data_IF_262891578420
#
_entry.id   IF_262891578420
#
_cell.length_a   1.000
_cell.length_b   1.000
_cell.length_c   1.000
_cell.angle_alpha   90.00
_cell.angle_beta   90.00
_cell.angle_gamma   90.00
#
_symmetry.space_group_name_H-M   'P 1'
#
loop_
_entity.id
_entity.type
_entity.pdbx_description
1 polymer ?
#
# COMPACT_ATOMS: atom_id res chain seq x y z
N UNK A 1 27.23 -37.40 -48.40
CA UNK A 1 26.27 -38.56 -47.10
C UNK A 1 25.88 -38.11 -45.94
N UNK A 2 24.73 -37.50 -45.44
CA UNK A 2 23.91 -37.68 -44.06
C UNK A 2 25.31 -37.41 -42.82
N UNK A 3 25.12 -36.25 -41.92
CA UNK A 3 24.10 -36.27 -40.77
C UNK A 3 24.19 -34.79 -40.47
N UNK A 4 22.98 -33.93 -40.56
CA UNK A 4 22.14 -33.64 -39.59
C UNK A 4 22.34 -33.74 -37.71
N UNK A 5 21.90 -33.01 -37.13
CA UNK A 5 21.72 -32.73 -35.89
C UNK A 5 22.29 -31.59 -35.57
N UNK A 6 22.12 -30.35 -34.83
CA UNK A 6 20.96 -29.98 -33.76
C UNK A 6 20.59 -28.40 -33.80
N UNK A 7 19.74 -28.69 -33.88
CA UNK A 7 19.11 -26.68 -33.69
C UNK A 7 18.83 -26.75 -31.92
N UNK A 8 19.31 -26.07 -31.60
CA UNK A 8 19.11 -25.91 -30.15
C UNK A 8 19.06 -24.11 -30.02
N UNK A 9 17.75 -23.92 -30.11
CA UNK A 9 16.85 -22.79 -29.75
C UNK A 9 16.77 -22.62 -28.67
N UNK A 10 17.50 -21.75 -27.64
CA UNK A 10 17.07 -22.11 -26.50
C UNK A 10 16.39 -20.78 -26.51
N UNK A 11 14.99 -21.15 -26.06
CA UNK A 11 14.24 -19.86 -25.93
C UNK A 11 14.85 -19.51 -24.68
N UNK A 12 15.65 -17.94 -24.86
CA UNK A 12 15.36 -17.17 -23.54
C UNK A 12 14.38 -16.73 -23.25
N UNK A 13 13.91 -17.19 -21.97
CA UNK A 13 12.47 -16.75 -21.49
C UNK A 13 12.88 -15.42 -21.09
N UNK A 14 12.45 -14.08 -21.54
CA UNK A 14 12.74 -13.16 -21.04
C UNK A 14 11.69 -13.27 -19.70
N UNK A 15 12.48 -13.03 -18.32
CA UNK A 15 12.04 -12.30 -17.03
C UNK A 15 11.84 -11.43 -17.27
N UNK A 16 10.53 -10.47 -17.88
CA UNK A 16 10.39 -9.15 -17.39
C UNK A 16 9.64 -9.70 -16.55
N UNK A 17 10.59 -9.62 -14.76
CA UNK A 17 10.00 -8.97 -13.61
C UNK A 17 10.10 -6.77 -13.68
N UNK A 18 8.96 -7.46 -14.59
CA UNK A 18 7.88 -5.99 -14.40
C UNK A 18 7.65 -4.83 -12.96
N UNK A 19 8.81 -4.26 -12.34
CA UNK A 19 8.62 -3.75 -11.04
C UNK A 19 7.13 -2.90 -11.16
N UNK A 20 6.09 -3.19 -10.89
CA UNK A 20 5.14 -2.13 -11.02
C UNK A 20 4.94 -1.32 -10.41
N UNK A 21 5.48 0.43 -10.99
CA UNK A 21 5.85 1.38 -11.01
C UNK A 21 4.76 2.22 -9.91
N UNK A 22 5.40 3.05 -8.63
CA UNK A 22 3.79 3.67 -7.93
C UNK A 22 3.50 4.81 -8.98
N UNK A 23 1.88 4.44 -9.00
CA UNK A 23 1.74 5.38 -9.75
C UNK A 23 0.76 6.98 -9.04
N UNK A 24 1.26 6.71 -7.72
CA UNK A 24 0.89 7.90 -6.81
C UNK A 24 2.63 8.62 -6.59
N UNK A 25 2.02 10.20 -7.00
CA UNK A 25 3.82 11.24 -6.65
C UNK A 25 4.08 10.62 -5.72
N UNK A 26 5.63 10.93 -5.42
CA UNK A 26 6.39 10.87 -4.22
C UNK A 26 6.42 12.06 -3.84
N UNK A 27 5.71 12.49 -2.28
CA UNK A 27 5.80 13.49 -1.89
C UNK A 27 6.28 13.07 -0.89
N UNK A 28 7.21 14.18 -0.20
CA UNK A 28 8.05 13.70 1.53
C UNK A 28 6.86 13.44 2.71
N UNK A 29 7.00 12.36 3.07
CA UNK A 29 6.30 12.00 4.40
C UNK A 29 7.42 11.58 5.34
N UNK A 30 7.29 12.58 6.80
CA UNK A 30 7.93 12.69 7.69
C UNK A 30 6.94 12.44 8.53
N UNK A 31 6.46 11.62 9.33
CA UNK A 31 5.32 11.36 10.34
C UNK A 31 5.55 10.51 11.50
N UNK A 32 5.82 11.39 12.43
CA UNK A 32 5.63 10.01 13.51
C UNK A 32 5.10 10.67 15.23
N UNK A 33 4.79 10.33 16.02
CA UNK A 33 3.95 10.40 17.12
C UNK A 33 4.02 8.40 18.31
N UNK A 34 3.90 9.21 19.39
CA UNK A 34 4.00 8.07 20.39
C UNK A 34 2.88 7.53 20.23
N UNK A 35 2.76 5.96 20.37
CA UNK A 35 2.18 5.04 20.25
C UNK A 35 1.08 5.27 21.65
N UNK A 36 1.17 5.69 22.47
CA UNK A 36 0.73 6.32 23.46
C UNK A 36 -0.51 7.73 23.45
N UNK A 37 -0.31 8.35 22.41
CA UNK A 37 -1.05 9.29 22.00
C UNK A 37 -2.60 8.32 21.37
N UNK A 38 -3.86 9.40 22.53
CA UNK A 38 -4.88 8.98 22.38
C UNK A 38 -5.33 9.06 21.19
N UNK A 39 -5.40 9.82 20.02
CA UNK A 39 -5.19 9.50 19.10
C UNK A 39 -4.69 8.40 17.43
N UNK A 40 -3.68 7.77 18.21
CA UNK A 40 -3.23 6.24 18.08
C UNK A 40 -3.84 5.27 18.82
N UNK A 41 -4.70 5.61 19.48
CA UNK A 41 -5.17 4.41 20.47
C UNK A 41 -5.97 2.68 19.57
N UNK A 42 -6.53 3.48 18.71
CA UNK A 42 -7.26 2.33 17.83
C UNK A 42 -5.80 1.12 17.65
N UNK A 43 -4.44 1.70 17.18
CA UNK A 43 -3.46 0.60 16.70
C UNK A 43 -2.90 -0.29 17.62
N UNK A 44 -3.49 0.06 19.20
CA UNK A 44 -3.51 -0.74 19.87
C UNK A 44 -3.94 -2.35 19.73
N UNK A 45 -5.10 -2.24 18.81
CA UNK A 45 -6.00 -3.27 18.22
C UNK A 45 -5.30 -4.17 17.01
N UNK A 46 -5.40 -5.56 16.97
CA UNK A 46 -5.70 -5.89 15.74
C UNK A 46 -6.67 -5.36 14.63
N UNK A 47 -6.35 -5.40 13.37
CA UNK A 47 -7.23 -4.77 12.62
C UNK A 47 -7.59 -2.75 12.90
N UNK A 48 -6.43 -2.33 13.57
CA UNK A 48 -7.11 -0.94 14.51
C UNK A 48 -5.95 -0.26 13.14
N UNK A 49 -6.92 0.80 12.94
CA UNK A 49 -6.67 1.46 12.10
C UNK A 49 -7.13 3.39 12.53
N UNK A 50 -6.08 4.11 11.50
CA UNK A 50 -5.86 5.59 12.04
C UNK A 50 -5.66 6.29 11.01
N UNK A 51 -6.40 7.98 10.64
CA UNK A 51 -6.55 8.43 9.55
C UNK A 51 -5.82 9.29 9.76
N UNK A 52 -4.48 9.68 9.22
CA UNK A 52 -3.87 10.90 9.82
C UNK A 52 -4.01 12.14 8.22
N UNK A 53 -4.84 13.11 8.21
CA UNK A 53 -4.70 14.50 7.38
C UNK A 53 -3.27 15.21 7.55
N UNK A 54 -3.31 15.69 6.10
CA UNK A 54 -1.83 16.38 6.06
C UNK A 54 -0.82 16.11 5.58
N UNK A 55 -0.57 14.41 5.54
CA UNK A 55 0.66 13.89 5.18
C UNK A 55 0.41 13.13 3.46
N UNK A 56 0.86 13.13 2.93
CA UNK A 56 1.12 11.74 1.96
C UNK A 56 0.16 12.86 0.73
N UNK A 57 -0.12 12.24 -0.31
CA UNK A 57 -1.19 13.12 -1.79
C UNK A 57 -2.67 13.22 -1.26
N UNK A 58 -3.05 12.28 -0.32
CA UNK A 58 -4.53 12.56 0.13
C UNK A 58 -4.51 12.26 1.57
N UNK A 59 -3.40 12.14 2.26
CA UNK A 59 -3.30 11.53 4.01
C UNK A 59 -2.82 10.33 4.45
N UNK A 60 -2.70 9.55 5.25
CA UNK A 60 -1.82 8.60 5.39
C UNK A 60 -3.04 7.76 6.66
N UNK A 61 -3.15 6.29 5.96
CA UNK A 61 -3.65 5.32 6.74
C UNK A 61 -2.56 4.67 7.24
N UNK A 62 -2.64 4.38 9.10
CA UNK A 62 -1.41 3.99 9.76
C UNK A 62 -2.73 2.84 9.81
N UNK A 63 -2.15 1.49 9.62
CA UNK A 63 -2.91 -0.33 10.11
C UNK A 63 -2.40 -1.19 10.94
N UNK A 64 -3.14 -1.58 11.76
CA UNK A 64 -2.28 -2.76 12.92
C UNK A 64 -2.96 -4.00 12.07
N UNK A 65 -1.75 -4.46 11.47
CA UNK A 65 -2.17 -5.79 10.92
C UNK A 65 -2.12 -7.19 12.07
N UNK A 66 -2.71 -7.68 11.23
CA UNK A 66 -3.07 -9.24 11.96
C UNK A 66 -1.79 -9.84 12.54
N UNK A 67 -1.02 -9.76 12.40
CA UNK A 67 0.83 -10.64 12.67
C UNK A 67 1.12 -9.05 13.82
N UNK A 68 0.84 -8.02 14.00
CA UNK A 68 1.08 -7.05 14.93
C UNK A 68 2.13 -7.06 14.45
N UNK A 69 2.47 -6.21 13.15
CA UNK A 69 3.06 -5.27 12.51
C UNK A 69 2.31 -4.00 12.12
N UNK A 70 2.84 -2.63 12.05
CA UNK A 70 2.09 -2.22 11.24
C UNK A 70 2.30 -1.33 9.83
N UNK A 71 2.04 -1.00 9.09
CA UNK A 71 1.64 -0.44 8.06
C UNK A 71 1.12 0.73 7.93
N UNK A 72 1.43 1.71 6.56
CA UNK A 72 1.12 2.74 6.21
C UNK A 72 1.09 2.74 4.70
N UNK A 73 -0.15 3.65 4.29
CA UNK A 73 -0.31 4.01 2.85
C UNK A 73 -1.01 5.19 2.37
N UNK A 74 -0.48 5.66 1.47
CA UNK A 74 -1.65 6.91 0.97
C UNK A 74 -2.64 6.65 0.82
N UNK A 75 -3.75 7.50 1.21
CA UNK A 75 -5.38 7.48 0.97
C UNK A 75 -5.49 7.46 -0.21
N UNK A 76 -4.61 8.41 -1.71
CA UNK A 76 -5.09 8.14 -2.61
C UNK A 76 -5.28 7.21 -3.76
N UNK A 77 -6.18 6.82 -4.04
CA UNK A 77 -5.99 5.48 -5.45
C UNK A 77 -4.88 5.71 -6.10
N UNK A 78 -4.58 4.17 -6.43
CA UNK A 78 -3.96 4.10 -6.90
C UNK A 78 -4.36 4.16 -8.73
N UNK A 79 -5.87 3.62 -8.56
CA UNK A 79 -6.41 3.77 -10.03
C UNK A 79 -6.19 4.91 -10.83
N UNK A 80 -7.12 5.93 -10.13
CA UNK A 80 -6.97 7.55 -10.78
C UNK A 80 -6.13 8.49 -9.91
N UNK A 81 -5.23 8.16 -9.40
CA UNK A 81 -4.30 9.12 -8.62
C UNK A 81 -4.22 10.60 -9.13
N UNK A 82 -4.54 10.90 -10.12
CA UNK A 82 -4.78 12.55 -10.80
C UNK A 82 -5.72 13.17 -10.15
N UNK A 83 -6.94 12.66 -9.95
CA UNK A 83 -8.20 12.53 -9.15
C UNK A 83 -7.83 12.73 -7.49
N UNK A 84 -6.97 12.31 -7.39
CA UNK A 84 -6.71 12.23 -5.24
C UNK A 84 -8.02 11.64 -4.76
N UNK A 85 -8.57 10.96 -4.97
CA UNK A 85 -9.54 10.64 -4.89
C UNK A 85 -8.88 9.85 -3.34
N UNK A 86 -9.57 9.92 -2.00
CA UNK A 86 -9.12 9.71 -1.00
C UNK A 86 -9.93 8.68 -0.10
N UNK A 87 -9.06 7.10 -0.18
CA UNK A 87 -9.84 6.01 0.02
C UNK A 87 -10.15 6.07 1.36
N UNK A 88 -11.29 5.46 1.93
CA UNK A 88 -11.67 5.58 3.02
C UNK A 88 -12.05 3.92 3.48
N UNK A 89 -12.08 3.86 5.03
CA UNK A 89 -11.85 2.37 5.43
C UNK A 89 -13.52 2.24 5.34
N UNK A 90 -13.68 0.98 5.12
CA UNK A 90 -14.87 0.44 5.66
C UNK A 90 -14.86 -0.37 6.86
N UNK A 91 -16.40 -0.14 6.37
CA UNK A 91 -16.69 -0.55 8.34
C UNK A 91 -16.51 -2.11 8.97
N UNK A 92 -15.61 -2.83 7.92
CA UNK A 92 -15.09 -4.17 8.82
C UNK A 92 -13.56 -3.58 9.26
N UNK A 93 -12.93 -2.40 8.75
CA UNK A 93 -11.78 -2.08 9.18
C UNK A 93 -10.58 -3.07 8.49
N UNK A 94 -10.74 -3.51 7.64
CA UNK A 94 -9.89 -4.91 6.95
C UNK A 94 -10.06 -3.95 5.17
N UNK A 95 -10.34 -3.48 4.92
CA UNK A 95 -10.46 -2.90 3.37
C UNK A 95 -10.55 -1.80 3.41
N UNK A 96 -10.51 -0.73 2.13
CA UNK A 96 -10.69 0.82 1.86
C UNK A 96 -11.34 1.05 0.60
N UNK A 97 -12.04 1.70 0.60
CA UNK A 97 -13.08 2.14 -1.02
C UNK A 97 -12.44 3.55 -1.53
N UNK A 98 -11.92 3.28 -2.56
CA UNK A 98 -11.83 4.56 -2.85
C UNK A 98 -13.83 5.32 -4.02
N UNK A 99 -13.52 6.34 -2.72
CA UNK A 99 -15.46 6.81 -3.65
C UNK A 99 -15.27 7.12 -5.02
N UNK A 100 -14.39 7.50 -5.92
CA UNK A 100 -14.43 8.03 -7.02
C UNK A 100 -14.58 6.41 -8.16
N UNK A 101 -14.12 5.67 -7.63
CA UNK A 101 -14.17 4.41 -8.53
C UNK A 101 -14.94 3.25 -8.52
N UNK A 102 -14.68 3.06 -6.64
CA UNK A 102 -15.42 1.86 -6.25
C UNK A 102 -14.24 0.84 -6.10
N UNK A 103 -13.39 0.77 -6.53
CA UNK A 103 -12.36 0.14 -6.38
C UNK A 103 -11.97 -0.04 -4.95
N UNK A 104 -11.53 -1.13 -4.73
CA UNK A 104 -11.01 -1.43 -3.01
C UNK A 104 -10.02 -2.16 -3.02
N UNK A 105 -9.27 -1.88 -1.88
CA UNK A 105 -7.97 -2.25 -1.25
C UNK A 105 -7.90 -3.07 0.14
N UNK A 106 -7.09 -4.35 0.35
CA UNK A 106 -7.20 -4.52 1.27
C UNK A 106 -6.12 -3.47 2.06
N UNK A 107 -6.61 -3.82 3.49
CA UNK A 107 -5.25 -2.41 4.54
C UNK A 107 -4.19 -3.88 5.03
N UNK A 108 -4.32 -5.14 4.94
CA UNK A 108 -3.34 -5.77 5.36
C UNK A 108 -1.84 -5.48 4.50
N UNK A 109 -2.04 -5.46 3.41
CA UNK A 109 -1.23 -5.45 2.06
C UNK A 109 -1.04 -4.18 1.13
N UNK A 110 -2.41 -3.38 1.40
CA UNK A 110 -2.66 -2.25 0.29
C UNK A 110 -3.14 -3.28 -1.31
N UNK A 111 -3.26 -3.96 -1.34
CA UNK A 111 -3.14 -4.80 -2.93
C UNK A 111 -4.66 -4.50 -3.24
N UNK A 112 -5.03 -4.26 -4.61
CA UNK A 112 -6.18 -4.10 -4.88
C UNK A 112 -7.25 -5.61 -4.74
N UNK A 113 -8.16 -5.75 -3.81
CA UNK A 113 -9.08 -6.49 -3.40
C UNK A 113 -10.89 -6.51 -4.58
N UNK A 114 -11.35 -5.30 -5.16
CA UNK A 114 -12.21 -5.39 -5.99
C UNK A 114 -11.53 -4.39 -6.98
N UNK A 115 -11.87 -4.67 -8.44
CA UNK A 115 -11.46 -3.87 -9.83
C UNK A 115 -12.39 -2.54 -9.74
N UNK A 116 -11.79 -1.60 -10.38
CA UNK A 116 -11.23 -1.49 -11.47
C UNK A 116 -9.90 -1.13 -11.14
N UNK A 117 -9.46 -0.93 -9.61
CA UNK A 117 -7.80 -0.78 -9.71
C UNK A 117 -7.20 -2.13 -9.67
N UNK A 118 -5.57 -2.33 -10.46
CA UNK A 118 -4.99 -3.63 -10.88
C UNK A 118 -3.38 -3.10 -9.61
N UNK A 119 -3.29 -1.84 -9.27
CA UNK A 119 -2.08 -1.94 -8.47
C UNK A 119 -2.02 -1.20 -7.06
N UNK A 120 -1.42 -1.61 -6.16
CA UNK A 120 -2.04 -1.40 -4.63
C UNK A 120 -1.52 -0.03 -4.47
N UNK A 121 -2.00 -0.21 -2.87
CA UNK A 121 -1.83 1.87 -2.36
C UNK A 121 0.13 2.06 -2.18
N UNK A 122 0.11 2.74 -2.40
CA UNK A 122 1.19 3.17 -2.39
C UNK A 122 1.65 3.35 -1.01
N UNK A 123 2.87 2.26 -0.29
CA UNK A 123 3.28 1.99 0.93
C UNK A 123 4.43 3.08 1.26
N UNK A 124 4.51 3.24 2.56
CA UNK A 124 5.51 4.09 3.40
C UNK A 124 6.13 3.21 4.03
N UNK A 125 7.20 3.25 4.40
CA UNK A 125 8.51 2.60 5.55
C UNK A 125 8.03 3.36 6.88
N UNK A 126 7.55 2.12 8.00
CA UNK A 126 7.24 2.14 9.09
C UNK A 126 8.12 1.47 10.21
N UNK A 127 9.04 2.37 11.11
CA UNK A 127 9.62 2.16 12.22
C UNK A 127 9.02 2.17 13.70
N UNK A 128 9.28 1.49 14.41
CA UNK A 128 8.79 1.05 15.55
C UNK A 128 9.85 1.57 16.93
N UNK A 129 10.35 2.12 17.24
CA UNK A 129 11.10 2.22 18.59
C UNK A 129 10.85 2.59 19.57
N UNK A 130 11.03 2.53 20.50
CA UNK A 130 10.82 2.84 22.44
C UNK A 130 9.04 3.61 22.21
N UNK A 131 8.40 2.96 21.91
CA UNK A 131 6.59 3.45 22.01
C UNK A 131 6.50 4.79 20.99
N UNK A 132 7.37 5.01 20.14
CA UNK A 132 7.28 5.56 18.36
C UNK A 132 7.12 5.05 17.71
N UNK A 133 6.05 5.72 16.84
CA UNK A 133 5.77 5.32 15.30
C UNK A 133 6.09 6.27 14.64
N UNK A 134 7.26 6.12 13.76
CA UNK A 134 8.44 6.83 12.19
C UNK A 134 7.36 6.45 10.96
N UNK A 135 7.11 6.97 10.08
CA UNK A 135 6.23 7.12 9.07
C UNK A 135 7.31 7.79 8.15
N UNK A 136 7.65 6.73 7.20
CA UNK A 136 8.92 7.97 6.07
C UNK A 136 8.50 6.80 4.71
N UNK A 137 9.08 7.70 3.52
CA UNK A 137 8.92 7.52 2.61
C UNK A 137 10.33 5.89 2.19
#
# INVERSE_FOLDING_TARGET
>A
MKKLLLLLVVPLAFLSCGKQGDVIPSVPVNFQASLTDPRLAPLNASGGYVVITGYGVAGLILYRTPDRSYVAYDRCSSYQPEKKCAVTVDASGFTATDPCSGSKFSLTDGTPVKAPATKSLRSYIVNVSNFEIFVSN
#
